data_IF_459635876683
#
_entry.id   IF_459635876683
#
_cell.length_a   1.000
_cell.length_b   1.000
_cell.length_c   1.000
_cell.angle_alpha   90.00
_cell.angle_beta   90.00
_cell.angle_gamma   90.00
#
_symmetry.space_group_name_H-M   'P 1'
#
loop_
_entity.id
_entity.type
_entity.pdbx_description
1 polymer ?
#
# COMPACT_ATOMS: atom_id res chain seq x y z
N UNK A 1 2.43 -37.98 -28.23
CA UNK A 1 2.31 -38.10 -27.07
C UNK A 1 2.72 -38.10 -26.01
N UNK A 2 3.76 -37.03 -25.39
CA UNK A 2 4.85 -37.52 -24.07
C UNK A 2 4.79 -35.99 -23.54
N UNK A 3 4.52 -34.97 -24.12
CA UNK A 3 4.32 -33.64 -23.50
C UNK A 3 3.54 -33.36 -22.03
N UNK A 4 2.45 -33.88 -21.74
CA UNK A 4 1.69 -33.69 -20.67
C UNK A 4 1.54 -34.66 -19.92
N UNK A 5 2.40 -35.39 -20.01
CA UNK A 5 3.25 -36.09 -18.43
C UNK A 5 4.19 -35.29 -17.17
N UNK A 6 5.08 -34.89 -18.39
CA UNK A 6 5.71 -33.89 -17.81
C UNK A 6 5.16 -32.77 -17.01
N UNK A 7 4.23 -32.14 -17.68
CA UNK A 7 3.86 -30.76 -16.94
C UNK A 7 2.87 -31.64 -15.49
N UNK A 8 2.34 -32.68 -15.50
CA UNK A 8 1.72 -33.18 -14.49
C UNK A 8 2.53 -33.65 -13.41
N UNK A 9 3.96 -34.08 -13.95
CA UNK A 9 4.52 -34.21 -12.75
C UNK A 9 5.21 -33.08 -12.16
N UNK A 10 5.70 -31.84 -12.82
CA UNK A 10 5.87 -30.69 -12.18
C UNK A 10 4.88 -30.26 -11.25
N UNK A 11 3.55 -30.49 -11.73
CA UNK A 11 2.22 -29.67 -11.14
C UNK A 11 2.00 -30.89 -9.07
N UNK A 12 3.10 -31.96 -9.36
CA UNK A 12 2.76 -33.02 -8.20
C UNK A 12 4.10 -32.76 -7.02
N UNK A 13 4.83 -31.70 -7.60
CA UNK A 13 5.72 -31.02 -6.42
C UNK A 13 5.53 -30.22 -5.56
N UNK A 14 4.25 -30.05 -5.96
CA UNK A 14 4.12 -28.52 -4.96
C UNK A 14 3.56 -28.27 -3.46
N UNK A 15 3.40 -30.07 -3.28
CA UNK A 15 4.11 -29.92 -1.60
C UNK A 15 5.31 -29.91 -0.47
N UNK A 16 6.51 -29.33 -1.52
CA UNK A 16 7.64 -28.90 -0.39
C UNK A 16 7.94 -27.73 -0.33
N UNK A 17 6.87 -26.64 -0.57
CA UNK A 17 7.15 -24.88 -0.09
C UNK A 17 6.03 -25.34 1.09
N UNK A 18 6.74 -25.94 2.53
CA UNK A 18 6.70 -25.11 3.67
C UNK A 18 7.60 -24.49 4.13
N UNK A 19 8.29 -23.50 3.24
CA UNK A 19 8.60 -22.07 3.38
C UNK A 19 7.88 -21.09 4.64
N UNK A 20 7.68 -20.96 5.49
CA UNK A 20 7.39 -19.94 6.28
C UNK A 20 8.16 -18.56 5.65
N UNK A 21 8.33 -17.99 4.21
CA UNK A 21 8.63 -16.94 3.72
C UNK A 21 8.11 -16.39 4.29
N UNK A 22 8.21 -14.91 5.07
CA UNK A 22 7.27 -13.68 5.18
C UNK A 22 7.19 -13.14 3.46
N UNK A 23 5.79 -12.30 3.16
CA UNK A 23 5.88 -12.04 1.86
C UNK A 23 7.07 -10.53 1.98
N UNK A 24 7.26 -9.97 2.74
CA UNK A 24 8.15 -8.92 3.15
C UNK A 24 9.23 -9.29 3.11
N UNK A 25 10.14 -10.42 3.07
CA UNK A 25 11.19 -10.85 2.76
C UNK A 25 11.74 -11.17 1.69
N UNK A 26 10.81 -11.79 0.84
CA UNK A 26 10.98 -11.77 -0.56
C UNK A 26 10.98 -10.37 -1.36
N UNK A 27 10.63 -9.38 -1.02
CA UNK A 27 9.96 -8.01 -1.96
C UNK A 27 11.75 -7.72 -1.87
N UNK A 28 12.00 -7.10 -2.98
CA UNK A 28 13.64 -6.66 -3.35
C UNK A 28 13.60 -5.24 -3.31
N UNK A 29 13.91 -4.69 -3.22
CA UNK A 29 14.58 -3.39 -2.71
C UNK A 29 13.83 -2.48 -3.62
N UNK A 30 13.79 -2.62 -5.00
CA UNK A 30 13.26 -1.90 -6.27
C UNK A 30 11.76 -1.47 -6.30
N UNK A 31 10.98 -2.55 -5.02
CA UNK A 31 9.65 -2.37 -4.71
C UNK A 31 9.49 -0.93 -3.55
N UNK A 32 10.35 -0.11 -3.33
CA UNK A 32 10.53 1.23 -2.53
C UNK A 32 10.43 1.83 -3.71
N UNK A 33 10.71 2.13 -4.62
CA UNK A 33 10.34 2.97 -5.46
C UNK A 33 9.24 3.86 -5.92
N UNK A 34 8.43 3.31 -6.25
CA UNK A 34 6.98 4.17 -6.11
C UNK A 34 6.34 4.03 -4.80
N UNK A 35 7.08 3.82 -3.86
CA UNK A 35 6.83 4.47 -2.67
C UNK A 35 7.32 6.14 -2.46
N UNK A 36 8.56 5.82 -2.52
CA UNK A 36 9.57 6.70 -2.25
C UNK A 36 9.42 7.94 -3.78
N UNK A 37 8.50 7.69 -5.28
CA UNK A 37 8.07 8.05 -5.97
C UNK A 37 6.70 9.38 -5.42
N UNK A 38 5.94 8.32 -4.32
CA UNK A 38 4.89 9.09 -4.13
C UNK A 38 4.99 10.11 -2.77
N UNK A 39 5.93 9.81 -2.06
CA UNK A 39 6.52 11.06 -1.18
C UNK A 39 6.95 12.09 -1.92
N UNK A 40 8.15 11.87 -2.86
CA UNK A 40 8.76 13.36 -3.76
C UNK A 40 7.70 13.69 -4.12
N UNK A 41 6.44 13.14 -4.51
CA UNK A 41 5.23 14.12 -5.29
C UNK A 41 4.31 14.73 -4.31
N UNK A 42 3.91 14.23 -3.52
CA UNK A 42 3.55 15.01 -2.21
C UNK A 42 4.62 16.43 -1.44
N UNK A 43 6.14 16.13 -1.52
CA UNK A 43 6.40 17.01 -1.41
C UNK A 43 7.23 17.90 -2.32
N UNK A 44 7.15 17.66 -3.29
CA UNK A 44 7.43 18.63 -4.67
C UNK A 44 6.66 19.81 -5.09
N UNK A 45 5.55 18.93 -5.45
CA UNK A 45 4.31 19.36 -6.26
C UNK A 45 3.66 20.29 -5.82
N UNK A 46 3.21 20.28 -4.62
CA UNK A 46 2.60 21.50 -4.27
C UNK A 46 3.44 22.57 -3.80
N UNK A 47 4.54 22.62 -4.03
CA UNK A 47 5.37 23.56 -3.74
C UNK A 47 5.68 24.57 -5.07
N UNK A 48 5.39 23.78 -6.24
CA UNK A 48 5.99 24.07 -7.59
C UNK A 48 4.44 24.70 -8.40
N UNK A 49 3.53 23.78 -8.04
CA UNK A 49 2.02 24.08 -9.13
C UNK A 49 1.14 23.42 -7.67
N UNK A 50 0.95 24.47 -6.97
CA UNK A 50 -0.33 23.75 -5.99
C UNK A 50 -1.67 23.74 -6.61
N UNK A 51 -2.22 24.72 -7.53
CA UNK A 51 -3.18 24.66 -8.44
C UNK A 51 -3.57 23.21 -9.55
N UNK A 52 -2.26 22.94 -9.65
CA UNK A 52 -2.31 21.43 -10.30
C UNK A 52 -2.10 19.84 -9.24
N UNK A 53 -1.41 20.18 -8.30
CA UNK A 53 -1.88 19.25 -7.11
C UNK A 53 -2.99 18.72 -7.00
N UNK A 54 -3.68 20.38 -6.41
CA UNK A 54 -5.24 19.66 -5.83
C UNK A 54 -6.08 19.50 -6.30
N UNK A 55 -6.04 19.45 -8.20
CA UNK A 55 -7.19 19.12 -8.78
C UNK A 55 -6.74 17.25 -9.02
N UNK A 56 -5.30 16.99 -8.69
CA UNK A 56 -4.67 15.66 -9.29
C UNK A 56 -3.97 14.97 -8.90
N UNK A 57 -3.84 15.37 -6.88
CA UNK A 57 -3.38 14.32 -6.03
C UNK A 57 -4.28 12.89 -5.97
N UNK A 58 -5.27 13.53 -6.37
CA UNK A 58 -6.01 11.78 -6.24
C UNK A 58 -5.38 10.43 -7.25
N UNK A 59 -4.70 11.25 -8.73
CA UNK A 59 -4.59 10.77 -10.06
C UNK A 59 -3.14 10.35 -9.98
N UNK A 60 -2.61 11.34 -9.32
CA UNK A 60 -1.21 11.35 -9.22
C UNK A 60 -0.80 10.15 -7.88
N UNK A 61 -1.73 9.56 -6.92
CA UNK A 61 -1.55 8.59 -5.85
C UNK A 61 -2.05 7.35 -6.22
N UNK A 62 -2.94 7.22 -7.42
CA UNK A 62 -3.26 6.23 -8.37
C UNK A 62 -2.49 5.53 -8.84
N UNK A 63 -1.77 6.74 -9.65
CA UNK A 63 -0.42 6.18 -10.46
C UNK A 63 0.21 5.46 -10.26
N UNK A 64 1.19 6.30 -8.78
CA UNK A 64 2.06 5.28 -7.82
C UNK A 64 1.58 4.20 -7.55
N UNK A 65 0.50 4.25 -6.72
CA UNK A 65 -0.02 3.04 -6.22
C UNK A 65 -0.45 1.72 -7.52
N UNK A 66 -1.21 1.94 -8.27
CA UNK A 66 -0.97 1.36 -9.66
C UNK A 66 0.19 0.51 -10.36
N UNK A 67 1.49 1.49 -9.98
CA UNK A 67 2.61 1.46 -10.79
C UNK A 67 2.96 -0.06 -9.21
N UNK A 68 2.91 0.31 -8.18
CA UNK A 68 2.99 -0.97 -7.20
C UNK A 68 2.31 -2.20 -7.51
N UNK A 69 1.00 -2.36 -7.27
CA UNK A 69 -0.02 -3.29 -7.36
C UNK A 69 0.21 -3.56 -8.51
N UNK A 70 0.07 -3.40 -9.83
CA UNK A 70 0.73 -4.29 -10.65
C UNK A 70 1.51 -5.22 -11.06
N UNK A 71 2.89 -4.74 -10.75
CA UNK A 71 4.12 -5.90 -10.94
C UNK A 71 3.66 -6.62 -9.92
N UNK A 72 3.20 -6.83 -8.88
CA UNK A 72 2.96 -7.22 -7.39
C UNK A 72 1.47 -8.24 -7.94
N UNK A 73 0.97 -7.95 -8.25
CA UNK A 73 0.01 -8.97 -8.26
C UNK A 73 0.33 -10.05 -9.73
N UNK A 74 1.42 -9.52 -10.63
CA UNK A 74 1.84 -10.13 -12.11
C UNK A 74 2.50 -11.25 -11.04
N UNK A 75 3.31 -11.07 -10.15
CA UNK A 75 4.32 -12.03 -9.31
C UNK A 75 3.81 -12.97 -8.27
N UNK A 76 2.76 -12.38 -7.04
CA UNK A 76 1.95 -13.18 -6.19
C UNK A 76 0.83 -13.85 -6.48
N UNK A 77 0.36 -13.38 -7.70
CA UNK A 77 -0.88 -13.54 -7.87
C UNK A 77 -2.22 -12.76 -7.32
N UNK A 78 -3.17 -12.47 -8.31
CA UNK A 78 -4.70 -11.95 -7.64
C UNK A 78 -5.62 -11.85 -6.43
N UNK A 79 -5.29 -13.36 -5.94
CA UNK A 79 -5.73 -13.74 -4.61
C UNK A 79 -5.26 -13.01 -3.77
N UNK A 80 -3.75 -12.87 -3.65
CA UNK A 80 -2.64 -13.08 -2.44
C UNK A 80 -3.13 -11.51 -2.09
N UNK A 81 -2.96 -10.61 -3.64
CA UNK A 81 -2.53 -9.33 -3.85
C UNK A 81 -3.70 -8.51 -2.97
N UNK A 82 -4.84 -9.26 -3.61
CA UNK A 82 -6.24 -8.64 -3.10
C UNK A 82 -6.81 -8.61 -1.47
N UNK A 83 -6.28 -9.82 -0.76
CA UNK A 83 -6.32 -10.34 0.28
C UNK A 83 -4.91 -9.14 1.06
N UNK A 84 -4.31 -9.12 0.80
CA UNK A 84 -3.08 -8.51 1.44
C UNK A 84 -3.31 -6.45 1.46
N UNK A 85 -3.93 -6.37 0.63
CA UNK A 85 -4.59 -5.02 0.27
C UNK A 85 -5.71 -4.60 1.05
N UNK A 86 -6.56 -5.37 1.30
CA UNK A 86 -7.68 -5.66 2.26
C UNK A 86 -7.16 -5.53 3.45
N UNK A 87 -6.55 -6.94 3.68
CA UNK A 87 -6.09 -6.57 5.38
C UNK A 87 -5.41 -5.66 5.50
N UNK A 88 -4.07 -4.78 4.90
CA UNK A 88 -3.50 -3.64 5.26
C UNK A 88 -4.56 -2.64 5.46
N UNK A 89 -5.13 -2.19 4.55
CA UNK A 89 -6.33 -1.25 4.41
C UNK A 89 -7.32 -1.49 5.53
N UNK A 90 -7.75 -2.39 6.35
CA UNK A 90 -9.02 -2.32 7.03
C UNK A 90 -8.51 -2.41 8.63
N UNK A 91 -7.22 -3.68 8.68
CA UNK A 91 -6.96 -3.69 10.31
C UNK A 91 -5.78 -2.91 10.51
N UNK A 92 -4.72 -2.21 9.31
CA UNK A 92 -3.91 -1.14 9.69
C UNK A 92 -4.37 0.35 9.59
N UNK A 93 -4.93 0.56 8.51
CA UNK A 93 -4.95 2.00 7.80
C UNK A 93 -6.25 2.57 8.56
N UNK A 94 -7.55 1.73 8.28
CA UNK A 94 -8.80 2.26 8.96
C UNK A 94 -8.43 2.24 10.39
N UNK A 95 -8.27 1.63 11.42
CA UNK A 95 -7.93 2.02 12.64
C UNK A 95 -6.94 2.87 13.19
N UNK A 96 -5.84 3.37 12.32
CA UNK A 96 -4.98 4.41 12.29
C UNK A 96 -5.77 5.63 11.87
N UNK A 97 -6.44 5.84 11.09
CA UNK A 97 -7.41 6.80 10.28
C UNK A 97 -8.39 7.13 11.89
N UNK A 98 -8.80 6.41 12.23
CA UNK A 98 -9.45 6.51 13.65
C UNK A 98 -8.87 6.90 14.60
N UNK A 99 -7.65 6.33 14.87
CA UNK A 99 -6.81 6.71 16.04
C UNK A 99 -6.54 8.55 15.70
N UNK A 100 -6.44 8.42 14.57
CA UNK A 100 -5.50 10.04 13.96
C UNK A 100 -7.38 11.05 14.31
N UNK A 101 -8.25 10.84 13.94
CA UNK A 101 -9.27 11.49 13.83
C UNK A 101 -9.71 11.33 15.75
N UNK A 102 -9.68 10.47 16.51
CA UNK A 102 -9.73 10.81 18.22
C UNK A 102 -9.11 11.55 18.59
N UNK A 103 -7.63 11.81 18.12
CA UNK A 103 -6.49 12.31 18.56
C UNK A 103 -7.17 13.85 18.41
N UNK A 104 -7.15 14.13 17.05
CA UNK A 104 -8.05 15.76 16.65
C UNK A 104 -9.26 16.24 17.68
N UNK A 105 -9.54 14.94 17.94
CA UNK A 105 -11.10 15.35 18.44
C UNK A 105 -11.21 15.72 19.99
N UNK A 106 -10.00 15.01 20.62
CA UNK A 106 -9.56 15.31 21.91
C UNK A 106 -8.57 16.54 22.25
N UNK A 107 -7.56 17.00 21.29
CA UNK A 107 -6.88 17.94 21.64
C UNK A 107 -6.91 19.04 20.89
N UNK A 108 -7.70 19.38 19.78
CA UNK A 108 -8.50 20.41 19.08
C UNK A 108 -10.07 20.55 19.88
N UNK A 109 -10.63 20.08 20.26
CA UNK A 109 -11.62 20.38 21.10
C UNK A 109 -11.70 20.88 22.29
N UNK A 110 -10.53 21.54 23.13
CA UNK A 110 -10.09 22.00 24.07
C UNK A 110 -10.61 23.58 24.25
N UNK A 111 -11.41 23.90 24.59
CA UNK A 111 -12.01 25.57 24.90
C UNK A 111 -11.34 26.05 25.83
N UNK A 112 -10.13 26.84 25.62
CA UNK A 112 -10.13 27.49 26.96
C UNK A 112 -10.60 28.59 27.32
N UNK A 113 -11.22 28.98 27.89
CA UNK A 113 -11.98 30.21 28.81
C UNK A 113 -10.78 30.55 29.73
N UNK A 114 -10.76 32.23 29.70
CA UNK A 114 -10.27 32.50 30.92
C UNK A 114 -11.18 33.92 30.74
N UNK A 115 -10.83 34.72 31.83
CA UNK A 115 -11.26 36.14 32.12
C UNK A 115 -9.77 36.95 32.24
N UNK A 116 -9.81 38.22 30.98
CA UNK A 116 -8.67 39.06 31.36
C UNK A 116 -9.47 39.85 32.34
N UNK A 117 -8.57 40.31 33.42
CA UNK A 117 -9.32 40.87 34.62
C UNK A 117 -8.39 42.38 34.10
#
# INVERSE_FOLDING_TARGET
MKKYNLVFILLYLNPIFASTSNIGEELSLVSILPFCGILLSIAIFPLITPLFWHNNYGKISAFWSLMFIFPFTIWKGFSISIHQLFHIALLEYFPFIILLFSLYTISGGIRIKGKLS
#
